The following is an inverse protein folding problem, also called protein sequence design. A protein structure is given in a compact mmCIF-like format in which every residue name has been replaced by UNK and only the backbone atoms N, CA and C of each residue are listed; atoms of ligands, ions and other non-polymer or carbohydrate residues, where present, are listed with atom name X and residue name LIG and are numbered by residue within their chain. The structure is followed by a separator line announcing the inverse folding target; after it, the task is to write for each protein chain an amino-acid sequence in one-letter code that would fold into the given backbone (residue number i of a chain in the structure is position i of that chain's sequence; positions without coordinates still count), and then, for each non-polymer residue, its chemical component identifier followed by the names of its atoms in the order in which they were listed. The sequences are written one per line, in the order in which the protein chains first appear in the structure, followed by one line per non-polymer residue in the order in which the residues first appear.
data_IF_657624619115
#
_entry.id   IF_657624619115
#
_cell.length_a   1.000
_cell.length_b   1.000
_cell.length_c   1.000
_cell.angle_alpha   90.00
_cell.angle_beta   90.00
_cell.angle_gamma   90.00
#
_symmetry.space_group_name_H-M   'P 1'
#
loop_
_entity.id
_entity.type
_entity.pdbx_description
1 polymer ?
#
# COMPACT_ATOMS: atom_id res chain seq x y z
N UNK A 1 1.25 71.35 32.96
CA UNK A 1 0.82 70.45 32.65
C UNK A 1 1.63 69.17 31.99
N UNK A 2 1.11 68.53 33.49
CA UNK A 2 2.40 66.94 33.18
C UNK A 2 1.57 66.11 33.31
N UNK A 3 2.14 65.11 32.67
CA UNK A 3 1.08 63.85 32.03
C UNK A 3 0.39 62.95 33.35
N UNK A 4 -0.26 62.34 33.24
CA UNK A 4 -0.04 61.26 34.22
C UNK A 4 0.37 59.88 33.59
N UNK A 5 0.74 58.81 35.00
CA UNK A 5 1.23 57.53 34.46
C UNK A 5 0.32 56.26 34.70
N UNK A 6 0.44 55.73 34.02
CA UNK A 6 -0.45 54.80 33.84
C UNK A 6 0.18 52.97 33.98
N UNK A 7 -0.30 52.36 34.77
CA UNK A 7 0.19 51.36 35.65
C UNK A 7 0.38 49.97 34.82
N UNK A 8 1.20 49.00 34.78
CA UNK A 8 1.32 47.77 33.94
C UNK A 8 0.54 47.17 34.68
N UNK A 9 -0.16 46.11 34.13
CA UNK A 9 -0.77 44.69 34.54
C UNK A 9 -0.52 43.72 33.89
N UNK A 10 0.52 42.90 34.99
CA UNK A 10 1.05 41.65 34.45
C UNK A 10 0.31 40.56 35.67
N UNK A 11 -1.26 39.88 35.85
CA UNK A 11 -1.26 38.50 35.80
C UNK A 11 -2.25 38.26 35.32
N UNK A 12 -2.10 37.19 34.41
CA UNK A 12 -2.59 36.11 33.73
C UNK A 12 -1.79 34.99 33.90
N UNK A 13 -2.15 34.04 34.70
CA UNK A 13 -1.35 32.77 34.79
C UNK A 13 -1.87 31.71 33.78
N UNK A 14 -1.56 31.46 33.07
CA UNK A 14 -2.07 30.25 31.96
C UNK A 14 -0.85 29.12 32.45
N UNK A 15 -1.89 27.87 33.00
CA UNK A 15 -1.25 26.63 33.22
C UNK A 15 -0.18 26.06 31.91
N UNK A 16 0.73 25.75 32.24
CA UNK A 16 1.70 25.27 31.27
C UNK A 16 1.52 23.53 30.26
N UNK A 17 1.01 24.17 29.34
CA UNK A 17 1.19 23.19 28.20
C UNK A 17 2.06 24.25 27.27
N UNK A 18 3.53 23.04 27.26
CA UNK A 18 4.23 23.12 26.12
C UNK A 18 3.77 23.62 24.92
N UNK A 19 4.15 24.47 24.55
CA UNK A 19 4.11 25.69 23.04
C UNK A 19 4.12 24.22 22.20
N UNK A 20 3.43 24.08 21.17
CA UNK A 20 3.70 23.54 19.83
C UNK A 20 5.04 23.58 19.31
N UNK A 21 6.17 22.70 19.54
CA UNK A 21 7.68 22.98 18.63
C UNK A 21 7.38 23.27 17.43
N UNK A 22 8.19 24.37 17.50
CA UNK A 22 7.94 24.77 15.55
C UNK A 22 8.60 24.35 14.72
N UNK A 23 8.13 24.21 13.35
CA UNK A 23 8.35 22.93 12.96
C UNK A 23 10.05 23.44 12.50
N UNK A 24 10.66 22.46 12.70
CA UNK A 24 12.24 22.87 12.35
C UNK A 24 12.66 22.95 10.88
N UNK A 25 13.61 23.52 10.93
CA UNK A 25 13.97 24.26 9.80
C UNK A 25 14.27 22.63 8.94
N UNK A 26 14.25 21.98 7.94
CA UNK A 26 14.09 21.25 6.89
C UNK A 26 15.93 20.92 6.52
N UNK A 27 16.45 20.24 7.54
CA UNK A 27 17.70 19.64 7.49
C UNK A 27 17.40 18.53 6.52
N UNK A 28 18.42 18.73 5.42
CA UNK A 28 18.28 17.50 4.46
C UNK A 28 18.62 16.36 4.69
N UNK A 29 19.48 16.03 5.88
CA UNK A 29 19.15 14.87 6.59
C UNK A 29 18.87 14.15 7.72
N UNK A 30 17.73 15.00 8.20
CA UNK A 30 17.18 14.62 9.07
C UNK A 30 15.46 14.03 8.74
N UNK A 31 15.57 12.38 8.60
CA UNK A 31 14.88 11.50 8.29
C UNK A 31 13.29 11.87 9.29
N UNK A 32 13.37 12.19 9.96
CA UNK A 32 12.29 12.96 10.45
C UNK A 32 11.34 14.36 10.08
N UNK A 33 12.14 14.93 9.33
CA UNK A 33 11.63 15.76 8.74
C UNK A 33 10.74 15.82 7.32
N UNK A 34 10.73 14.46 6.79
CA UNK A 34 9.75 14.05 6.08
C UNK A 34 9.33 12.43 5.92
N UNK A 35 8.26 12.15 5.00
CA UNK A 35 8.12 10.85 4.68
C UNK A 35 8.41 10.51 3.61
N UNK A 36 9.25 8.87 3.70
CA UNK A 36 10.00 8.51 3.15
C UNK A 36 9.31 7.16 2.10
N UNK A 37 9.80 6.58 0.82
CA UNK A 37 9.37 5.59 0.45
C UNK A 37 9.33 4.57 1.14
N UNK A 38 10.18 4.05 2.27
CA UNK A 38 10.17 3.25 3.40
C UNK A 38 9.15 3.52 4.04
N UNK A 39 8.45 4.41 4.62
CA UNK A 39 7.80 4.91 5.48
C UNK A 39 6.50 4.68 5.00
N UNK A 40 5.81 5.14 3.62
CA UNK A 40 4.96 4.42 2.67
C UNK A 40 4.65 3.26 2.70
N UNK A 41 5.67 2.45 2.90
CA UNK A 41 5.20 0.78 3.16
C UNK A 41 4.32 0.67 4.42
N UNK A 42 5.02 1.44 5.67
CA UNK A 42 4.77 1.53 6.90
C UNK A 42 3.12 1.85 7.30
N UNK A 43 2.60 2.89 6.23
CA UNK A 43 1.89 3.74 6.74
C UNK A 43 0.41 3.35 6.46
N UNK A 44 0.45 2.81 5.10
CA UNK A 44 -0.53 1.64 4.09
C UNK A 44 -0.30 0.11 4.48
N UNK A 45 0.33 -0.11 5.59
CA UNK A 45 0.36 -1.42 5.89
C UNK A 45 -0.99 -1.75 6.91
N UNK A 46 -1.01 -2.91 7.81
CA UNK A 46 -2.07 -3.06 8.65
C UNK A 46 -1.51 -3.25 9.75
N UNK A 47 0.21 -3.03 10.11
CA UNK A 47 0.29 -3.02 11.47
C UNK A 47 0.46 -2.13 12.06
N UNK A 48 -0.39 -2.03 13.26
CA UNK A 48 -0.18 -0.80 13.92
C UNK A 48 0.21 -0.51 15.09
N UNK A 49 1.49 -1.45 15.55
CA UNK A 49 2.21 -0.99 15.75
C UNK A 49 3.53 -0.50 15.20
N UNK A 50 3.83 -1.15 14.27
CA UNK A 50 4.78 -0.17 13.43
C UNK A 50 4.44 0.95 12.47
N UNK A 51 3.04 1.29 12.33
CA UNK A 51 2.26 2.81 12.43
C UNK A 51 2.65 3.56 13.65
N UNK A 52 2.32 2.93 15.25
CA UNK A 52 2.39 3.41 16.17
C UNK A 52 4.20 4.21 16.21
N UNK A 53 5.04 3.86 15.79
CA UNK A 53 6.27 3.68 16.08
C UNK A 53 6.58 4.52 15.24
N UNK A 54 6.88 4.59 14.18
CA UNK A 54 7.22 5.05 13.03
C UNK A 54 6.84 6.68 13.41
N UNK A 55 5.21 6.59 13.56
CA UNK A 55 4.77 8.29 14.00
C UNK A 55 5.86 8.84 15.55
N UNK A 56 6.18 7.68 16.30
CA UNK A 56 6.74 8.00 17.11
C UNK A 56 8.25 9.06 17.21
N UNK A 57 8.32 8.14 16.29
CA UNK A 57 10.01 8.38 15.47
C UNK A 57 9.97 9.23 14.81
N UNK A 58 8.83 9.98 14.03
CA UNK A 58 8.77 11.29 13.39
C UNK A 58 9.08 12.15 14.21
N UNK A 59 8.07 12.02 15.65
CA UNK A 59 8.60 13.57 16.62
C UNK A 59 9.37 13.35 17.14
N UNK A 60 10.47 12.54 17.23
CA UNK A 60 11.51 12.34 18.17
C UNK A 60 11.20 12.15 19.23
N UNK A 61 10.08 10.94 19.94
CA UNK A 61 10.01 10.38 21.10
C UNK A 61 10.43 9.38 21.37
N UNK A 62 11.05 8.28 19.87
CA UNK A 62 11.87 7.57 20.21
C UNK A 62 12.84 7.50 18.81
N UNK A 63 14.00 6.92 19.19
CA UNK A 63 15.14 6.94 18.15
C UNK A 63 15.08 5.57 17.33
N UNK A 64 15.11 5.87 15.58
CA UNK A 64 15.19 4.30 15.42
C UNK A 64 15.78 3.35 15.65
N UNK A 65 15.13 2.30 15.26
CA UNK A 65 16.18 1.00 15.68
C UNK A 65 16.86 0.82 14.73
N UNK A 66 18.05 0.57 16.04
CA UNK A 66 19.19 0.21 15.19
C UNK A 66 19.39 -0.88 14.66
N UNK A 67 19.15 -1.07 13.23
CA UNK A 67 19.86 -2.22 12.16
C UNK A 67 21.16 -2.59 11.54
N UNK A 68 22.12 -1.90 12.32
CA UNK A 68 23.39 -2.43 12.47
C UNK A 68 23.77 -3.87 12.36
N UNK A 69 23.29 -4.58 13.24
CA UNK A 69 22.93 -6.01 13.62
C UNK A 69 22.11 -6.60 12.47
N UNK A 70 21.20 -6.18 11.84
CA UNK A 70 20.33 -6.89 11.42
C UNK A 70 21.33 -7.70 9.89
N UNK A 71 21.69 -8.77 10.03
CA UNK A 71 21.62 -9.52 8.76
C UNK A 71 21.01 -9.29 7.39
N UNK A 72 19.66 -9.37 7.39
CA UNK A 72 19.36 -8.82 6.01
C UNK A 72 19.27 -7.78 5.92
N UNK A 73 19.00 -6.42 6.56
CA UNK A 73 19.26 -5.53 6.26
C UNK A 73 20.84 -4.97 5.83
N UNK A 74 21.88 -5.77 6.57
CA UNK A 74 22.97 -5.60 6.10
C UNK A 74 23.52 -6.29 4.76
N UNK A 75 22.85 -7.53 4.52
CA UNK A 75 22.76 -8.06 3.05
C UNK A 75 22.02 -7.11 1.86
N UNK A 76 20.87 -6.52 2.23
CA UNK A 76 20.30 -5.52 1.44
C UNK A 76 21.34 -4.50 1.23
N UNK A 77 22.08 -3.75 2.06
CA UNK A 77 22.83 -2.69 1.82
C UNK A 77 24.23 -3.12 1.12
N UNK A 78 24.87 -4.34 1.22
CA UNK A 78 25.91 -4.87 0.48
C UNK A 78 25.42 -5.35 -0.89
N UNK A 79 24.32 -5.75 -1.37
CA UNK A 79 23.94 -6.14 -2.28
C UNK A 79 23.38 -5.06 -3.43
N UNK A 80 23.02 -3.95 -3.19
CA UNK A 80 22.71 -2.90 -3.54
C UNK A 80 23.78 -2.46 -4.79
N UNK A 81 24.89 -2.01 -4.32
CA UNK A 81 25.74 -1.63 -5.53
C UNK A 81 25.33 -2.84 -6.41
N UNK A 82 25.63 -4.14 -6.03
CA UNK A 82 26.27 -5.28 -6.68
C UNK A 82 24.79 -5.46 -7.95
N UNK A 83 23.70 -4.70 -7.19
CA UNK A 83 21.83 -5.28 -8.39
C UNK A 83 22.29 -4.31 -9.14
N UNK A 84 22.65 -3.06 -8.86
CA UNK A 84 23.09 -2.20 -9.93
C UNK A 84 23.50 -2.14 -10.82
N UNK A 85 24.48 -2.38 -10.73
CA UNK A 85 26.03 -3.49 -11.88
C UNK A 85 25.40 -3.95 -12.52
N UNK A 86 24.64 -5.10 -11.62
CA UNK A 86 23.60 -6.44 -12.56
C UNK A 86 22.73 -6.06 -13.38
N UNK A 87 21.77 -5.24 -13.28
CA UNK A 87 20.79 -4.06 -13.92
C UNK A 87 21.57 -3.65 -15.41
N UNK A 88 22.52 -2.99 -15.14
CA UNK A 88 23.04 -2.66 -16.09
C UNK A 88 24.11 -2.96 -17.15
N UNK A 89 24.46 -4.17 -16.88
CA UNK A 89 25.03 -5.20 -17.34
C UNK A 89 23.99 -5.93 -18.49
N UNK A 90 23.02 -6.33 -17.19
CA UNK A 90 21.55 -7.09 -18.43
C UNK A 90 20.74 -6.20 -19.45
N UNK A 91 20.68 -5.03 -18.72
CA UNK A 91 19.59 -4.31 -19.99
C UNK A 91 20.51 -3.38 -20.73
N UNK A 92 21.90 -3.09 -20.49
CA UNK A 92 22.11 -1.91 -21.01
C UNK A 92 21.54 -0.67 -20.96
N UNK A 93 20.91 -0.43 -20.33
CA UNK A 93 20.41 0.55 -19.33
C UNK A 93 21.43 1.73 -18.32
N UNK A 94 21.52 2.31 -18.53
CA UNK A 94 22.83 3.40 -16.97
C UNK A 94 21.63 3.90 -16.15
N UNK A 95 22.31 3.66 -15.04
CA UNK A 95 21.85 4.27 -13.34
C UNK A 95 22.24 5.17 -13.27
N UNK A 96 21.67 6.34 -13.16
CA UNK A 96 22.11 7.94 -12.59
C UNK A 96 21.71 8.06 -11.41
N UNK A 97 22.02 9.40 -10.80
CA UNK A 97 21.36 10.26 -9.46
C UNK A 97 20.89 9.04 -8.38
N UNK A 98 22.10 7.87 -7.97
CA UNK A 98 22.62 6.99 -6.79
C UNK A 98 22.52 8.40 -5.43
N UNK A 99 21.87 7.18 -4.68
CA UNK A 99 21.57 7.65 -3.34
C UNK A 99 21.26 9.05 -2.91
N UNK A 100 20.88 9.76 -4.21
CA UNK A 100 20.18 10.95 -4.64
C UNK A 100 18.47 11.25 -3.79
N UNK A 101 18.62 11.98 -2.43
CA UNK A 101 17.51 12.81 -2.12
C UNK A 101 17.09 13.64 -2.83
N UNK A 102 15.56 13.30 -3.02
CA UNK A 102 14.78 14.54 -4.18
C UNK A 102 13.61 15.16 -3.16
N UNK A 103 13.20 16.12 -2.81
CA UNK A 103 11.84 16.51 -2.18
C UNK A 103 10.90 16.80 -3.18
N UNK A 104 9.86 16.44 -2.78
CA UNK A 104 8.45 16.59 -3.88
C UNK A 104 8.34 18.33 -3.68
N UNK A 105 7.97 18.67 -5.22
CA UNK A 105 7.82 20.31 -5.24
C UNK A 105 6.91 21.15 -4.67
N UNK A 106 5.74 20.31 -4.76
CA UNK A 106 4.46 21.13 -3.32
C UNK A 106 4.73 20.26 -2.30
N UNK A 107 4.69 19.16 -1.94
CA UNK A 107 4.62 18.51 -0.63
C UNK A 107 5.90 18.41 0.00
N UNK A 108 6.62 19.29 0.63
CA UNK A 108 7.68 19.79 1.06
C UNK A 108 7.85 18.32 2.32
N UNK A 109 6.82 17.95 3.10
CA UNK A 109 7.14 16.59 4.00
C UNK A 109 7.11 15.14 3.35
N UNK A 110 7.15 15.02 2.04
CA UNK A 110 7.51 13.97 1.57
C UNK A 110 8.91 14.27 0.57
N UNK A 111 9.70 12.96 0.39
CA UNK A 111 10.91 12.90 0.12
C UNK A 111 11.34 11.40 -0.44
N UNK A 112 11.96 11.42 -1.46
CA UNK A 112 12.58 9.86 -1.88
C UNK A 112 14.14 9.57 -2.24
N UNK A 113 14.80 8.74 -1.38
CA UNK A 113 16.11 8.61 -1.62
C UNK A 113 15.89 7.53 -2.49
N UNK A 114 16.48 8.02 -3.42
CA UNK A 114 16.45 6.52 -4.63
C UNK A 114 17.78 5.50 -4.63
N UNK A 115 17.73 4.67 -5.21
CA UNK A 115 18.88 3.66 -5.20
C UNK A 115 19.56 3.67 -6.59
N UNK A 116 18.67 4.83 -7.50
CA UNK A 116 19.01 5.21 -8.51
C UNK A 116 17.66 5.26 -9.30
N UNK A 117 18.06 6.23 -10.71
CA UNK A 117 17.32 6.46 -12.16
C UNK A 117 17.66 5.69 -13.36
N UNK A 118 16.77 5.45 -14.18
CA UNK A 118 17.03 5.01 -15.07
C UNK A 118 17.25 5.65 -16.60
N UNK A 119 18.66 6.17 -16.90
CA UNK A 119 18.98 7.14 -17.64
C UNK A 119 18.23 7.27 -18.97
N UNK A 120 18.08 6.59 -19.88
CA UNK A 120 16.96 6.43 -21.17
C UNK A 120 16.03 6.25 -20.70
N UNK A 121 15.14 5.85 -19.47
CA UNK A 121 13.12 5.89 -19.08
C UNK A 121 13.41 7.12 -18.37
N UNK A 122 14.18 7.56 -17.68
CA UNK A 122 13.55 8.20 -16.11
C UNK A 122 12.80 7.58 -15.22
N UNK A 123 13.15 5.79 -15.36
CA UNK A 123 12.55 5.39 -14.26
C UNK A 123 13.21 5.18 -13.12
N UNK A 124 12.25 4.76 -12.08
CA UNK A 124 13.13 5.31 -10.21
C UNK A 124 13.70 3.58 -10.70
N UNK A 125 15.10 3.50 -10.06
CA UNK A 125 15.53 2.48 -9.90
C UNK A 125 15.75 1.75 -8.32
N UNK A 126 14.99 0.80 -7.86
CA UNK A 126 14.57 0.63 -7.10
C UNK A 126 15.13 -1.23 -6.51
N UNK A 127 17.07 -1.11 -5.78
CA UNK A 127 17.36 -2.26 -5.36
C UNK A 127 17.07 -3.06 -4.08
N UNK A 128 16.53 -4.13 -4.34
CA UNK A 128 16.21 -5.43 -2.74
C UNK A 128 16.87 -6.87 -3.33
N UNK A 129 17.69 -6.94 -1.70
CA UNK A 129 17.70 -8.34 -1.44
C UNK A 129 16.35 -9.19 -0.92
N UNK A 130 15.94 -10.50 -1.47
CA UNK A 130 15.07 -11.20 -0.97
C UNK A 130 15.73 -12.28 -0.53
N UNK A 131 14.98 -13.17 0.12
CA UNK A 131 15.40 -14.22 0.89
C UNK A 131 14.52 -15.55 -0.04
N UNK A 132 15.09 -16.38 -0.75
CA UNK A 132 14.47 -16.82 -1.91
C UNK A 132 13.31 -18.01 -1.38
N UNK A 133 12.86 -18.09 -0.55
CA UNK A 133 11.89 -18.73 0.44
C UNK A 133 10.37 -18.17 0.20
N UNK A 134 9.09 -18.90 -0.49
CA UNK A 134 8.09 -17.98 -1.40
C UNK A 134 8.16 -17.00 -2.08
N UNK A 135 9.04 -16.76 -2.74
CA UNK A 135 9.67 -15.75 -3.68
C UNK A 135 8.30 -15.47 -4.62
N UNK A 136 7.77 -14.59 -5.29
CA UNK A 136 7.03 -14.52 -6.63
C UNK A 136 7.02 -13.32 -6.71
N UNK A 137 7.10 -12.91 -8.37
CA UNK A 137 7.02 -11.61 -8.82
C UNK A 137 6.08 -10.55 -8.57
N UNK A 138 4.73 -11.31 -8.32
CA UNK A 138 3.67 -10.31 -7.96
C UNK A 138 3.75 -9.93 -6.17
N UNK A 139 4.18 -11.49 -5.21
CA UNK A 139 4.47 -10.94 -3.96
C UNK A 139 5.09 -9.72 -3.60
N UNK A 140 5.99 -9.39 -4.34
CA UNK A 140 7.75 -8.72 -4.60
C UNK A 140 7.24 -7.66 -4.79
N UNK A 141 6.13 -7.47 -5.66
CA UNK A 141 6.18 -6.31 -6.31
C UNK A 141 5.05 -5.39 -5.43
N UNK A 142 3.78 -6.22 -5.00
CA UNK A 142 2.74 -6.15 -4.23
C UNK A 142 3.52 -5.57 -2.52
N UNK A 143 4.53 -6.67 -2.32
CA UNK A 143 5.35 -6.30 -1.30
C UNK A 143 6.15 -4.39 -1.15
N UNK A 144 6.80 -4.07 -2.24
CA UNK A 144 7.57 -3.05 -2.58
C UNK A 144 6.23 -1.64 -3.06
N UNK A 145 5.04 -1.92 -3.45
CA UNK A 145 4.39 -0.83 -4.19
C UNK A 145 4.18 0.40 -3.70
N UNK A 146 3.47 0.67 -2.54
CA UNK A 146 3.81 1.75 -1.29
C UNK A 146 5.22 2.43 -2.11
N UNK A 147 6.09 1.93 -1.54
CA UNK A 147 6.97 2.42 -1.90
C UNK A 147 7.71 3.30 -3.39
N UNK A 148 7.18 2.03 -4.30
CA UNK A 148 7.18 2.68 -5.42
C UNK A 148 6.55 3.74 -6.09
N UNK A 149 5.71 3.55 -5.57
CA UNK A 149 4.38 4.32 -6.15
C UNK A 149 4.77 5.90 -5.17
N UNK A 150 5.17 6.10 -4.03
CA UNK A 150 5.68 7.29 -3.60
C UNK A 150 6.81 7.89 -4.22
N UNK A 151 8.10 6.78 -4.40
CA UNK A 151 9.34 7.42 -5.16
C UNK A 151 8.80 8.34 -6.13
N UNK A 152 7.97 7.11 -7.60
CA UNK A 152 7.48 7.45 -8.34
C UNK A 152 7.05 9.11 -8.29
N UNK A 153 5.92 9.17 -7.14
CA UNK A 153 5.12 10.25 -7.42
C UNK A 153 6.05 11.59 -6.94
N UNK A 154 7.16 11.26 -5.97
CA UNK A 154 8.10 12.38 -5.54
C UNK A 154 9.00 12.95 -6.51
N UNK A 155 9.54 12.05 -7.44
CA UNK A 155 9.93 12.73 -8.93
C UNK A 155 8.95 12.97 -9.73
N UNK A 156 8.05 12.75 -9.98
CA UNK A 156 7.52 12.77 -11.19
C UNK A 156 7.75 12.00 -12.39
N UNK A 157 8.32 10.72 -11.80
CA UNK A 157 8.37 9.49 -13.07
C UNK A 157 7.17 8.87 -13.08
N UNK A 158 6.98 7.72 -14.54
CA UNK A 158 6.03 7.18 -15.11
C UNK A 158 6.34 5.66 -14.68
N UNK A 159 7.29 5.07 -14.24
CA UNK A 159 7.53 3.82 -14.11
C UNK A 159 8.40 3.82 -13.01
N UNK A 160 8.95 2.67 -12.37
CA UNK A 160 9.84 1.95 -11.64
C UNK A 160 10.72 0.92 -12.22
N UNK A 161 11.49 0.36 -11.92
CA UNK A 161 12.10 -1.16 -11.80
C UNK A 161 12.47 -1.40 -10.22
N UNK A 162 11.97 -2.29 -10.38
CA UNK A 162 11.77 -3.09 -9.09
C UNK A 162 12.94 -4.22 -9.46
N UNK A 163 14.23 -4.19 -9.32
CA UNK A 163 15.33 -5.42 -9.45
C UNK A 163 15.71 -5.87 -8.04
N UNK A 164 15.35 -7.46 -8.45
CA UNK A 164 16.08 -8.32 -7.15
C UNK A 164 17.11 -9.12 -7.37
N UNK A 165 17.64 -9.01 -6.16
CA UNK A 165 18.69 -10.65 -5.69
C UNK A 165 17.91 -11.16 -5.07
N UNK A 166 18.46 -12.56 -5.15
CA UNK A 166 17.86 -13.32 -3.74
C UNK A 166 18.98 -14.15 -3.80
N UNK A 167 18.91 -14.24 -2.40
CA UNK A 167 19.62 -15.45 -1.46
C UNK A 167 20.20 -16.62 -2.14
N UNK A 168 19.31 -16.99 -3.08
CA UNK A 168 19.37 -18.68 -4.18
C UNK A 168 20.44 -17.64 -5.45
N UNK A 169 20.59 -16.81 -5.17
CA UNK A 169 21.41 -16.51 -7.00
C UNK A 169 20.84 -16.27 -7.95
N UNK A 170 19.58 -15.95 -7.70
CA UNK A 170 18.27 -15.81 -8.60
C UNK A 170 18.20 -14.26 -8.94
N UNK A 171 18.10 -13.51 -9.97
CA UNK A 171 18.13 -12.24 -10.71
C UNK A 171 16.72 -12.16 -11.34
N UNK A 172 16.30 -10.85 -10.75
CA UNK A 172 14.74 -10.77 -11.71
C UNK A 172 15.00 -9.21 -11.64
N UNK A 173 14.01 -8.41 -12.87
CA UNK A 173 13.92 -6.96 -12.92
C UNK A 173 12.18 -6.66 -13.32
N UNK A 174 11.29 -5.93 -12.18
CA UNK A 174 9.60 -6.21 -12.32
C UNK A 174 9.85 -4.52 -12.95
N UNK A 175 9.28 -4.38 -13.93
CA UNK A 175 8.20 -2.66 -14.37
C UNK A 175 6.98 -2.96 -13.63
N UNK A 176 7.11 -1.58 -13.06
CA UNK A 176 5.83 -1.33 -11.97
C UNK A 176 5.32 0.34 -12.81
N UNK A 177 4.42 0.63 -12.93
CA UNK A 177 4.00 1.65 -13.97
C UNK A 177 3.12 2.26 -12.65
N UNK A 178 3.32 3.86 -12.54
CA UNK A 178 2.62 4.64 -11.77
C UNK A 178 0.95 4.63 -11.88
N UNK A 179 0.40 4.19 -11.02
CA UNK A 179 -1.39 3.89 -11.01
C UNK A 179 -1.63 4.89 -10.06
N UNK A 180 -2.64 6.33 -10.62
CA UNK A 180 -3.02 6.93 -10.29
C UNK A 180 -4.03 6.79 -9.31
N UNK A 181 -4.55 5.75 -8.94
CA UNK A 181 -5.74 5.68 -8.05
C UNK A 181 -5.15 5.13 -6.27
N UNK A 182 -3.80 4.27 -6.75
CA UNK A 182 -3.00 3.91 -5.85
C UNK A 182 -2.26 5.23 -5.71
N UNK A 183 -1.52 6.03 -6.08
CA UNK A 183 -0.79 7.40 -5.92
C UNK A 183 -1.83 8.50 -5.57
N UNK A 184 -3.35 8.29 -5.46
CA UNK A 184 -4.18 8.86 -4.95
C UNK A 184 -4.42 8.34 -3.29
N UNK A 185 -4.80 7.44 -3.18
CA UNK A 185 -5.10 7.24 -1.80
C UNK A 185 -3.64 6.84 -1.11
N UNK A 186 -2.40 6.51 -1.41
CA UNK A 186 -1.23 6.83 -0.52
C UNK A 186 -0.93 8.16 -0.34
N UNK A 187 -0.73 8.84 -1.41
CA UNK A 187 -1.02 10.44 -0.98
C UNK A 187 -1.98 11.10 -0.05
N UNK A 188 -3.28 10.71 0.15
CA UNK A 188 -4.26 10.65 1.28
C UNK A 188 -3.88 10.13 2.88
N UNK A 189 -3.49 8.95 2.58
CA UNK A 189 -3.06 8.29 4.22
C UNK A 189 -1.67 9.11 4.77
N UNK A 190 -0.73 9.04 3.98
CA UNK A 190 0.53 10.10 3.75
C UNK A 190 0.08 11.67 4.49
N UNK A 191 -0.25 12.07 3.73
CA UNK A 191 -1.02 13.39 4.08
C UNK A 191 -1.21 13.18 5.89
N UNK A 192 -2.43 12.70 6.25
CA UNK A 192 -3.31 12.06 7.22
C UNK A 192 -2.43 12.07 8.23
N UNK A 193 -1.34 10.98 8.15
CA UNK A 193 -0.55 10.50 8.69
C UNK A 193 0.56 11.54 8.98
N UNK A 194 0.97 12.25 8.47
CA UNK A 194 1.81 13.68 8.00
C UNK A 194 1.16 14.29 9.51
N UNK A 195 -0.07 15.39 9.17
CA UNK A 195 -0.85 15.61 9.93
C UNK A 195 -0.74 15.31 11.42
N UNK A 196 -1.17 13.57 11.64
CA UNK A 196 -1.14 12.88 13.16
C UNK A 196 0.37 13.69 13.65
N UNK A 197 1.71 13.21 13.09
CA UNK A 197 2.48 13.62 13.26
C UNK A 197 3.06 15.21 13.62
N UNK A 198 2.83 15.73 13.10
CA UNK A 198 2.13 17.57 13.51
C UNK A 198 1.39 17.99 14.51
N UNK A 199 0.12 16.93 14.92
CA UNK A 199 -0.63 17.87 16.06
C UNK A 199 -0.35 16.64 17.17
N UNK A 200 0.38 15.67 17.11
CA UNK A 200 0.39 14.62 18.04
C UNK A 200 -0.67 13.86 18.69
N UNK A 201 -1.90 14.10 17.46
CA UNK A 201 -2.35 12.99 17.74
C UNK A 201 -2.07 11.47 16.98
N UNK A 202 -2.24 10.28 17.87
CA UNK A 202 -1.16 9.17 17.53
C UNK A 202 -2.43 8.71 16.16
N UNK A 203 -1.75 7.88 14.99
CA UNK A 203 -2.52 7.43 13.85
C UNK A 203 -3.44 6.31 14.15
N UNK A 204 -4.37 5.97 13.12
CA UNK A 204 -4.89 5.23 13.18
C UNK A 204 -4.73 3.96 11.99
N UNK A 205 -4.94 2.76 11.64
CA UNK A 205 -4.57 2.32 10.50
C UNK A 205 -5.84 2.54 9.72
N UNK A 206 -4.79 3.03 8.50
CA UNK A 206 -5.98 3.53 7.40
C UNK A 206 -7.03 2.86 7.01
N UNK A 207 -6.64 1.57 6.86
CA UNK A 207 -7.43 0.31 6.32
C UNK A 207 -7.93 0.21 5.29
N UNK A 208 -6.80 1.03 4.08
CA UNK A 208 -6.80 1.42 2.18
C UNK A 208 -6.51 -0.45 2.05
N UNK A 209 -7.36 -0.81 1.41
CA UNK A 209 -7.00 -1.65 0.45
C UNK A 209 -6.87 -0.94 -1.01
N UNK A 210 -5.29 -0.79 -1.67
CA UNK A 210 -4.87 -0.32 -2.81
C UNK A 210 -5.26 -1.40 -3.67
N UNK A 211 -5.87 -0.87 -4.87
CA UNK A 211 -5.84 -1.06 -6.45
C UNK A 211 -4.88 -2.37 -6.41
N UNK A 212 -5.07 -3.91 -6.76
CA UNK A 212 -4.28 -4.44 -6.96
C UNK A 212 -3.85 -4.28 -8.41
N UNK A 213 -2.44 -4.39 -8.54
CA UNK A 213 -1.63 -4.46 -9.84
C UNK A 213 -2.43 -5.48 -10.97
N UNK A 214 -3.22 -4.54 -11.90
CA UNK A 214 -3.33 -5.20 -13.17
C UNK A 214 -2.20 -6.06 -13.68
N UNK A 215 -1.89 -7.68 -13.26
CA UNK A 215 -0.52 -8.02 -14.01
C UNK A 215 -1.81 -8.42 -15.66
N UNK A 216 -0.85 -8.48 -16.51
CA UNK A 216 -0.94 -9.02 -17.58
C UNK A 216 -1.43 -10.40 -17.38
N UNK A 217 -2.57 -11.22 -17.35
CA UNK A 217 -2.45 -12.67 -17.07
C UNK A 217 -1.72 -13.20 -18.38
N UNK A 218 -0.24 -13.65 -18.50
CA UNK A 218 0.43 -14.19 -19.73
C UNK A 218 0.66 -15.28 -19.44
N UNK A 219 0.94 -15.86 -17.92
CA UNK A 219 0.99 -17.41 -17.66
C UNK A 219 0.08 -17.90 -17.64
N UNK A 220 0.12 -19.34 -18.40
CA UNK A 220 -0.82 -20.80 -18.10
C UNK A 220 0.45 -21.61 -17.43
N UNK A 221 -0.01 -21.80 -16.19
CA UNK A 221 0.38 -22.85 -15.37
C UNK A 221 -0.43 -24.40 -15.31
N UNK A 222 0.35 -25.52 -15.19
CA UNK A 222 -0.31 -26.74 -14.75
C UNK A 222 -0.34 -26.83 -13.17
N UNK A 223 -1.65 -26.86 -12.80
CA UNK A 223 -1.69 -27.25 -11.49
C UNK A 223 -1.55 -28.52 -11.20
N UNK A 224 -1.30 -29.60 -11.77
CA UNK A 224 -1.41 -30.87 -11.53
C UNK A 224 -0.87 -31.80 -10.15
N UNK A 225 0.04 -31.02 -10.07
CA UNK A 225 1.30 -31.12 -8.64
C UNK A 225 0.56 -30.62 -7.57
N UNK A 226 -0.69 -29.55 -7.50
CA UNK A 226 -1.33 -29.49 -6.08
C UNK A 226 -2.36 -29.63 -5.52
N UNK A 227 -1.99 -30.41 -4.80
CA UNK A 227 -2.82 -31.18 -4.03
C UNK A 227 -4.21 -30.77 -3.55
N UNK A 228 -4.25 -29.45 -3.37
CA UNK A 228 -5.46 -28.42 -3.25
C UNK A 228 -5.77 -28.00 -4.08
N UNK A 229 -5.57 -27.73 -5.21
CA UNK A 229 -6.41 -27.52 -6.55
C UNK A 229 -7.21 -28.71 -6.90
N UNK A 230 -6.27 -29.86 -6.75
CA UNK A 230 -7.23 -31.44 -7.11
C UNK A 230 -8.83 -31.50 -6.41
N UNK A 231 -8.37 -31.63 -5.10
CA UNK A 231 -9.66 -31.40 -4.09
C UNK A 231 -10.49 -30.36 -4.78
N UNK A 232 -10.08 -29.05 -4.71
CA UNK A 232 -11.20 -28.19 -5.50
C UNK A 232 -11.64 -28.20 -6.86
N UNK A 233 -11.22 -28.48 -7.53
CA UNK A 233 -11.01 -28.76 -8.87
C UNK A 233 -12.33 -30.17 -9.27
N UNK A 234 -12.14 -31.16 -8.69
CA UNK A 234 -12.96 -32.70 -7.86
C UNK A 234 -14.24 -31.64 -7.76
N UNK A 235 -14.71 -30.69 -6.38
CA UNK A 235 -15.78 -30.57 -6.12
C UNK A 235 -16.34 -29.59 -6.93
N UNK A 236 -15.69 -28.64 -7.15
CA UNK A 236 -16.15 -28.01 -8.35
C UNK A 236 -16.65 -28.52 -9.78
N UNK A 237 -16.01 -29.79 -10.02
CA UNK A 237 -16.67 -30.90 -11.40
C UNK A 237 -17.87 -31.59 -11.25
N UNK A 238 -18.06 -31.94 -9.56
CA UNK A 238 -19.19 -32.44 -8.95
C UNK A 238 -20.10 -31.36 -9.06
N UNK A 239 -20.13 -30.44 -8.67
CA UNK A 239 -21.64 -29.07 -8.34
C UNK A 239 -21.96 -28.45 -9.65
N UNK A 240 -20.58 -28.61 -10.41
CA UNK A 240 -21.32 -27.68 -11.72
C UNK A 240 -22.73 -27.94 -12.09
N UNK A 241 -23.13 -29.14 -12.44
CA UNK A 241 -24.21 -29.30 -13.04
C UNK A 241 -25.33 -28.60 -12.19
N UNK A 242 -25.56 -29.20 -10.46
CA UNK A 242 -26.66 -28.82 -9.46
C UNK A 242 -26.35 -27.28 -9.17
N UNK A 243 -24.83 -26.74 -9.44
CA UNK A 243 -25.14 -24.92 -9.89
C UNK A 243 -25.95 -24.38 -11.20
N UNK A 244 -25.56 -25.13 -11.91
CA UNK A 244 -26.10 -24.87 -13.33
C UNK A 244 -27.53 -24.81 -13.74
N UNK A 245 -28.31 -26.01 -13.00
CA UNK A 245 -29.79 -26.07 -12.83
C UNK A 245 -30.26 -25.26 -11.63
N UNK A 246 -29.86 -25.10 -10.48
CA UNK A 246 -30.11 -24.39 -9.63
C UNK A 246 -30.02 -22.80 -10.25
N UNK A 247 -28.91 -21.90 -11.03
CA UNK A 247 -29.09 -20.85 -11.93
C UNK A 247 -30.60 -20.43 -12.80
N UNK A 248 -30.47 -21.61 -13.83
CA UNK A 248 -31.42 -21.78 -14.27
C UNK A 248 -32.80 -21.62 -13.87
N UNK A 249 -33.22 -22.52 -12.68
CA UNK A 249 -34.14 -22.93 -11.91
C UNK A 249 -34.41 -21.25 -11.26
N UNK A 250 -33.39 -20.79 -11.05
CA UNK A 250 -33.71 -19.01 -10.34
C UNK A 250 -34.15 -17.89 -10.61
N UNK A 251 -33.56 -18.15 -12.58
CA UNK A 251 -33.91 -17.66 -13.69
C UNK A 251 -35.19 -17.92 -13.99
N UNK A 252 -35.44 -19.13 -14.17
CA UNK A 252 -37.36 -19.20 -14.45
C UNK A 252 -38.14 -18.43 -13.60
N UNK A 253 -37.90 -19.18 -12.37
CA UNK A 253 -38.38 -18.81 -10.71
C UNK A 253 -38.90 -17.14 -10.33
N UNK A 254 -38.04 -16.71 -11.13
CA UNK A 254 -37.83 -14.97 -11.09
C UNK A 254 -39.13 -13.95 -12.39
N UNK A 255 -39.10 -14.84 -13.57
CA UNK A 255 -39.87 -15.15 -14.48
C UNK A 255 -41.27 -15.09 -14.18
N UNK A 256 -41.92 -16.00 -13.03
CA UNK A 256 -42.85 -16.36 -12.75
C UNK A 256 -43.48 -15.65 -11.75
N UNK A 257 -42.84 -14.35 -11.42
CA UNK A 257 -43.04 -13.74 -10.02
C UNK A 257 -44.01 -12.65 -11.07
N UNK A 258 -45.08 -12.27 -10.53
CA UNK A 258 -45.95 -11.07 -10.64
C UNK A 258 -45.17 -9.68 -10.27
N UNK A 259 -44.86 -8.89 -11.52
CA UNK A 259 -44.65 -7.26 -10.92
C UNK A 259 -45.19 -6.40 -10.08
N UNK A 260 -45.82 -6.79 -9.90
CA UNK A 260 -47.05 -5.97 -8.85
C UNK A 260 -46.74 -6.91 -7.27
N UNK A 261 -46.22 -8.02 -7.27
CA UNK A 261 -46.11 -8.99 -6.23
C UNK A 261 -44.76 -8.65 -5.28
N UNK A 262 -45.49 -8.29 -4.09
CA UNK A 262 -43.81 -8.44 -3.29
C UNK A 262 -43.37 -9.90 -2.45
N UNK A 263 -44.19 -10.55 -2.67
CA UNK A 263 -43.80 -12.05 -1.86
C UNK A 263 -44.92 -13.22 -2.85
N UNK A 264 -43.96 -13.67 -2.98
CA UNK A 264 -44.73 -15.39 -4.26
C UNK A 264 -43.72 -16.39 -2.97
N UNK A 265 -44.85 -17.50 -2.76
CA UNK A 265 -44.18 -18.66 -1.75
C UNK A 265 -45.19 -19.61 -2.51
N UNK A 266 -44.51 -21.18 -2.70
CA UNK A 266 -45.10 -22.54 -2.89
C UNK A 266 -44.12 -23.42 -3.18
N UNK A 267 -44.33 -24.64 -2.61
CA UNK A 267 -43.40 -25.83 -2.96
C UNK A 267 -42.21 -26.24 -2.13
N UNK A 268 -42.12 -25.28 -0.70
CA UNK A 268 -41.40 -25.22 -0.34
C UNK A 268 -39.94 -23.97 -0.66
N UNK A 269 -40.44 -22.97 -1.62
CA UNK A 269 -40.01 -22.23 -1.52
C UNK A 269 -40.40 -20.37 -1.46
N UNK A 270 -39.64 -19.38 -1.25
CA UNK A 270 -40.42 -18.26 -0.78
C UNK A 270 -39.54 -17.61 -1.39
N UNK A 271 -40.01 -16.29 -2.30
CA UNK A 271 -39.35 -15.47 -3.39
C UNK A 271 -40.15 -13.96 -2.91
N UNK A 272 -39.00 -12.86 -2.43
CA UNK A 272 -39.37 -11.69 -1.98
C UNK A 272 -38.48 -11.16 -3.12
N UNK A 273 -39.60 -9.58 -3.37
CA UNK A 273 -39.08 -8.58 -4.39
C UNK A 273 -38.48 -7.62 -3.28
N UNK A 274 -37.71 -6.74 -3.46
CA UNK A 274 -36.85 -5.89 -2.41
C UNK A 274 -37.55 -4.63 -3.35
N UNK A 275 -37.53 -3.33 -2.37
CA UNK A 275 -37.93 -2.15 -2.55
C UNK A 275 -37.22 -1.76 -3.88
N UNK A 276 -35.98 -1.99 -4.77
CA UNK A 276 -35.25 -2.00 -5.82
C UNK A 276 -35.90 -2.90 -7.43
N UNK A 277 -36.61 -3.72 -6.46
CA UNK A 277 -37.01 -4.96 -7.94
C UNK A 277 -36.38 -5.78 -7.73
N UNK A 278 -35.15 -6.22 -7.06
CA UNK A 278 -34.34 -7.34 -7.17
C UNK A 278 -35.17 -8.46 -6.55
N UNK A 279 -35.02 -9.87 -6.97
CA UNK A 279 -36.00 -10.94 -6.06
C UNK A 279 -34.92 -11.96 -5.63
N UNK A 280 -35.06 -12.25 -4.23
CA UNK A 280 -34.24 -12.74 -3.55
C UNK A 280 -35.17 -14.37 -3.64
N UNK A 281 -34.52 -15.52 -3.43
CA UNK A 281 -35.01 -17.03 -2.73
C UNK A 281 -34.68 -17.34 -1.28
N UNK A 282 -35.66 -17.96 -0.87
CA UNK A 282 -35.42 -18.70 0.45
C UNK A 282 -36.01 -20.00 0.63
N UNK A 283 -35.21 -21.10 0.88
CA UNK A 283 -36.02 -22.50 1.08
C UNK A 283 -36.78 -22.25 2.33
N UNK A 284 -37.52 -22.74 2.30
CA UNK A 284 -38.62 -23.18 3.55
C UNK A 284 -38.96 -24.54 3.72
N UNK A 285 -39.55 -24.98 4.65
CA UNK A 285 -40.09 -26.03 5.12
C UNK A 285 -41.17 -26.29 4.78
N UNK A 286 -41.96 -27.12 3.92
CA UNK A 286 -42.74 -27.70 3.73
C UNK A 286 -43.66 -27.63 4.80
N UNK A 287 -44.81 -26.65 4.67
CA UNK A 287 -46.11 -26.95 5.35
C UNK A 287 -46.96 -27.81 5.16
#
# INVERSE_FOLDING_TARGET
MTKPKEIPVSTLAANGAEAPRSPLPFRTNDRRAFIGGSDARVIMGSDAAALLRLWQEKRGEVEPIDLSGDLIVQLGTATEPLNRIWYQRQTGHAIEHVQRRVVHPVHKWMAATLDGRVQQTGAVFEAKFMLPWNFSEEAAADKHMAQLQHNMWVIAARAAVLSIITGGGKWLDIEVHADPLYQHLLLTAEKRFWRCVQTGEAPQLFGIEPPRPRLAAVRVVDMAGSNAWAELAALYRQTRSAALEHERAKTELKALMPEDVKEARGHGLRAKRSKAGAISFEVIDAA
#
